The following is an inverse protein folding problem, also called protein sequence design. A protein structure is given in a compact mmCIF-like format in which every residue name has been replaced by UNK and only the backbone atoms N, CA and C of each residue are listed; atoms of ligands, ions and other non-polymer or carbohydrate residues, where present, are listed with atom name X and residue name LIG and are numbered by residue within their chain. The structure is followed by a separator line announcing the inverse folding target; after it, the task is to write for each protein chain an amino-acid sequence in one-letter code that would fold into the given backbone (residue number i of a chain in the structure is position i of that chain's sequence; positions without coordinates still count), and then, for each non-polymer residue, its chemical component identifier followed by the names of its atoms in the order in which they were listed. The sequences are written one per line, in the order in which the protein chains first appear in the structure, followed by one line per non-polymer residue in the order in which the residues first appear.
data_IF_008161195076
#
_entry.id   IF_008161195076
#
_cell.length_a   1.000
_cell.length_b   1.000
_cell.length_c   1.000
_cell.angle_alpha   90.00
_cell.angle_beta   90.00
_cell.angle_gamma   90.00
#
_symmetry.space_group_name_H-M   'P 1'
#
loop_
_entity.id
_entity.type
_entity.pdbx_description
1 polymer ?
#
# COMPACT_ATOMS: atom_id res chain seq x y z
N UNK A 1 9.30 -2.92 -8.28
CA UNK A 1 7.75 -3.25 -8.94
C UNK A 1 6.90 -4.18 -8.76
N UNK A 2 5.91 -3.73 -8.37
CA UNK A 2 4.53 -4.70 -8.43
C UNK A 2 4.33 -4.94 -9.29
N UNK A 3 3.85 -6.92 -9.23
CA UNK A 3 3.45 -7.89 -10.43
C UNK A 3 2.11 -6.86 -11.23
N UNK A 4 1.31 -6.32 -10.51
CA UNK A 4 0.22 -5.11 -10.81
C UNK A 4 0.66 -3.92 -11.51
N UNK A 5 1.64 -3.33 -11.23
CA UNK A 5 1.88 -1.96 -11.62
C UNK A 5 2.33 -2.30 -13.48
N UNK A 6 3.24 -3.83 -13.34
CA UNK A 6 3.67 -3.99 -14.89
C UNK A 6 2.63 -4.11 -15.46
N UNK A 7 1.29 -4.99 -15.25
CA UNK A 7 -0.02 -5.66 -15.70
C UNK A 7 -0.81 -3.78 -16.56
N UNK A 8 -0.42 -3.26 -15.57
CA UNK A 8 -1.30 -1.62 -15.89
C UNK A 8 -0.35 -0.80 -17.16
N UNK A 9 0.67 -1.04 -17.08
CA UNK A 9 1.60 -0.19 -17.62
C UNK A 9 1.62 -0.76 -19.09
N UNK A 10 1.60 -2.17 -19.52
CA UNK A 10 1.06 -2.88 -20.41
C UNK A 10 0.31 -2.56 -21.10
N UNK A 11 -1.28 -2.41 -19.83
CA UNK A 11 -3.35 -2.08 -20.52
C UNK A 11 -2.94 -0.76 -20.78
N UNK A 12 -2.13 0.33 -20.85
CA UNK A 12 -1.54 1.44 -20.90
C UNK A 12 -1.82 1.89 -22.57
N UNK A 13 -0.28 0.54 -22.82
CA UNK A 13 0.61 0.99 -23.78
C UNK A 13 -0.33 0.41 -25.03
N UNK A 14 -1.27 -0.55 -24.74
CA UNK A 14 -2.23 -1.42 -26.01
C UNK A 14 -3.51 -0.02 -25.98
N UNK A 15 -3.86 0.67 -24.97
CA UNK A 15 -4.77 1.31 -25.14
C UNK A 15 -4.16 2.51 -26.10
N UNK A 16 -3.21 3.16 -25.81
CA UNK A 16 -2.78 4.25 -26.26
C UNK A 16 -2.46 3.85 -28.18
N UNK A 17 -2.15 2.67 -27.89
CA UNK A 17 -1.77 2.39 -29.81
C UNK A 17 -3.42 2.31 -30.46
N UNK A 18 -4.52 2.18 -29.38
CA UNK A 18 -5.95 1.45 -30.39
C UNK A 18 -6.66 2.95 -30.01
N UNK A 19 -6.45 3.69 -29.23
CA UNK A 19 -7.74 5.00 -28.59
C UNK A 19 -6.78 6.34 -29.14
N UNK A 20 -5.44 6.40 -29.17
CA UNK A 20 -4.37 7.42 -28.61
C UNK A 20 -4.65 7.53 -27.30
N UNK A 21 -3.38 8.59 -27.00
CA UNK A 21 -2.96 8.65 -25.66
C UNK A 21 -4.09 9.62 -24.63
N UNK A 22 -4.71 10.46 -26.03
CA UNK A 22 -5.87 11.37 -25.70
C UNK A 22 -7.43 10.94 -25.22
N UNK A 23 -7.51 9.56 -25.24
CA UNK A 23 -8.63 8.69 -24.91
C UNK A 23 -8.59 8.82 -23.36
N UNK A 24 -10.00 8.89 -22.83
CA UNK A 24 -10.56 8.65 -21.70
C UNK A 24 -9.61 7.64 -20.70
N UNK A 25 -10.45 6.28 -21.17
CA UNK A 25 -9.53 5.20 -21.15
C UNK A 25 -8.03 5.43 -20.61
N UNK A 26 -6.80 5.95 -21.44
CA UNK A 26 -5.96 6.19 -21.24
C UNK A 26 -5.49 6.48 -20.29
N UNK A 27 -6.17 7.66 -20.14
CA UNK A 27 -6.02 8.91 -18.82
C UNK A 27 -6.11 8.06 -17.59
N UNK A 28 -7.39 7.14 -17.49
CA UNK A 28 -7.82 6.32 -16.14
C UNK A 28 -6.55 5.76 -15.32
N UNK A 29 -6.31 4.69 -16.99
CA UNK A 29 -5.36 3.51 -16.61
C UNK A 29 -3.59 4.08 -16.20
N UNK A 30 -3.72 5.65 -16.26
CA UNK A 30 -2.75 5.73 -16.05
C UNK A 30 -2.50 6.55 -14.86
N UNK A 31 -3.73 7.23 -14.41
CA UNK A 31 -4.12 7.62 -13.01
C UNK A 31 -4.09 6.23 -12.43
N UNK A 32 -4.71 5.30 -12.31
CA UNK A 32 -4.49 4.41 -11.63
C UNK A 32 -2.91 3.30 -11.43
N UNK A 33 -2.11 4.11 -12.02
CA UNK A 33 -0.95 3.26 -12.75
C UNK A 33 -0.22 4.53 -11.12
N UNK A 34 -0.53 5.37 -11.49
CA UNK A 34 0.04 6.52 -10.38
C UNK A 34 -0.49 6.23 -8.91
N UNK A 35 -1.39 5.83 -8.79
CA UNK A 35 -1.94 5.33 -7.30
C UNK A 35 -1.29 4.20 -6.90
N UNK A 36 -1.06 3.03 -7.81
CA UNK A 36 -0.53 1.87 -7.63
C UNK A 36 1.05 2.46 -7.30
N UNK A 37 1.45 3.19 -7.98
CA UNK A 37 3.22 3.36 -7.79
C UNK A 37 3.24 4.23 -6.37
N UNK A 38 1.70 4.74 -5.92
CA UNK A 38 1.84 5.76 -4.59
C UNK A 38 1.47 4.59 -3.33
N UNK A 39 0.46 3.79 -3.64
CA UNK A 39 0.01 2.42 -3.24
C UNK A 39 1.44 1.25 -2.38
N UNK A 40 2.44 1.20 -2.91
CA UNK A 40 3.80 0.43 -2.98
C UNK A 40 4.05 0.70 -1.82
N UNK A 41 3.40 -0.25 -0.36
CA UNK A 41 2.96 -0.24 0.48
C UNK A 41 4.73 -0.13 1.45
N UNK A 42 4.52 1.06 1.84
CA UNK A 42 5.32 1.65 2.84
C UNK A 42 5.77 0.20 3.82
N UNK A 43 7.11 -0.05 4.01
CA UNK A 43 7.63 -1.42 4.44
C UNK A 43 6.26 -1.97 5.67
N UNK A 44 5.76 -2.34 5.45
CA UNK A 44 4.81 -3.26 6.20
C UNK A 44 6.04 -3.79 6.98
N UNK A 45 6.33 -3.10 8.12
CA UNK A 45 7.08 -4.21 9.21
C UNK A 45 6.94 -5.36 9.33
N UNK A 46 6.97 -6.53 8.88
CA UNK A 46 6.72 -7.94 9.02
C UNK A 46 6.18 -8.03 10.29
N UNK A 47 5.03 -8.00 10.64
CA UNK A 47 4.62 -8.29 11.73
C UNK A 47 5.49 -9.68 12.16
N UNK A 48 6.05 -9.66 13.17
CA UNK A 48 6.61 -11.02 13.45
C UNK A 48 5.98 -11.87 14.33
N UNK A 49 5.01 -12.79 13.56
CA UNK A 49 3.89 -13.67 14.39
C UNK A 49 4.51 -14.34 15.41
N UNK A 50 6.03 -14.63 15.47
CA UNK A 50 6.78 -15.50 16.18
C UNK A 50 6.60 -14.44 17.63
N UNK A 51 6.53 -13.38 17.91
CA UNK A 51 6.02 -12.96 19.23
C UNK A 51 5.04 -13.51 19.88
N UNK A 52 5.13 -14.06 21.11
CA UNK A 52 3.70 -14.41 21.56
C UNK A 52 2.74 -13.34 22.34
N UNK A 53 1.44 -13.49 22.52
CA UNK A 53 0.59 -12.68 22.47
C UNK A 53 1.03 -11.88 23.80
N UNK A 54 1.64 -12.91 24.79
CA UNK A 54 2.45 -12.56 26.34
C UNK A 54 3.11 -10.72 26.55
N UNK A 55 3.71 -10.20 25.37
CA UNK A 55 4.69 -9.48 25.70
C UNK A 55 3.79 -8.04 25.07
N UNK A 56 3.11 -8.27 24.73
CA UNK A 56 2.05 -6.85 23.95
C UNK A 56 1.22 -6.65 25.33
N UNK A 57 0.62 -7.62 26.56
CA UNK A 57 0.18 -7.59 26.56
C UNK A 57 0.89 -6.61 28.29
N UNK A 58 1.95 -7.08 28.63
CA UNK A 58 2.77 -6.24 29.53
C UNK A 58 3.09 -4.68 28.82
N UNK A 59 3.72 -4.57 27.85
CA UNK A 59 3.78 -3.02 26.86
C UNK A 59 2.61 -2.12 27.38
N UNK A 60 0.77 -2.88 27.43
CA UNK A 60 0.08 -1.38 27.16
C UNK A 60 -0.52 -1.58 28.64
N UNK A 61 0.01 -2.42 30.00
CA UNK A 61 -0.42 -2.33 31.62
C UNK A 61 0.72 -1.71 32.11
N UNK A 62 1.39 -1.02 31.08
CA UNK A 62 2.39 0.22 31.97
C UNK A 62 2.44 1.34 31.70
N UNK A 63 1.77 1.14 30.66
CA UNK A 63 1.34 3.09 30.14
C UNK A 63 -0.35 3.47 30.88
N UNK A 64 -0.75 2.47 31.49
CA UNK A 64 -2.13 2.51 32.33
C UNK A 64 -1.29 2.81 33.80
N UNK A 65 -0.57 2.08 34.13
CA UNK A 65 0.02 2.71 35.61
C UNK A 65 0.33 4.03 35.85
N UNK A 66 0.88 4.66 34.56
CA UNK A 66 1.82 6.31 34.57
C UNK A 66 0.06 6.94 34.86
N UNK A 67 -0.72 6.49 33.81
CA UNK A 67 -1.93 7.70 33.50
C UNK A 67 -2.84 8.44 34.86
N UNK A 68 -2.54 7.83 36.38
CA UNK A 68 -3.14 7.70 37.51
C UNK A 68 -2.38 8.28 38.35
N UNK A 69 -1.65 8.96 37.89
CA UNK A 69 -0.52 9.96 38.86
C UNK A 69 -0.53 11.47 38.31
N UNK A 70 -1.73 11.85 38.02
CA UNK A 70 -2.04 13.42 38.41
C UNK A 70 -3.45 13.78 39.30
#
# INVERSE_FOLDING_TARGET
MSRLSDKLEIFRNKLSQRYGPGDTLCKQVSAALESCRKFEPVSVKKHDWSVPYTHTIAAYRLDASQANRR
#
